data_IF_023102373990
#
_entry.id   IF_023102373990
#
_cell.length_a   1.000
_cell.length_b   1.000
_cell.length_c   1.000
_cell.angle_alpha   90.00
_cell.angle_beta   90.00
_cell.angle_gamma   90.00
#
_symmetry.space_group_name_H-M   'P 1'
#
loop_
_entity.id
_entity.type
_entity.pdbx_description
1 polymer ?
#
# COMPACT_ATOMS: atom_id res chain seq x y z
N UNK A 1 0.44 -43.70 10.10
CA UNK A 1 1.98 -42.94 10.79
C UNK A 1 2.01 -41.82 9.50
N UNK A 2 0.92 -40.65 9.83
CA UNK A 2 1.47 -39.49 8.96
C UNK A 2 2.22 -38.75 9.05
N UNK A 3 3.12 -38.62 7.56
CA UNK A 3 4.66 -37.35 7.42
C UNK A 3 3.90 -36.22 7.00
N UNK A 4 4.20 -34.97 7.84
CA UNK A 4 3.64 -33.66 7.59
C UNK A 4 4.75 -33.16 6.66
N UNK A 5 3.65 -32.40 5.48
CA UNK A 5 3.99 -31.60 4.71
C UNK A 5 4.43 -30.52 5.14
N UNK A 6 5.55 -30.51 5.14
CA UNK A 6 6.08 -29.24 5.89
C UNK A 6 7.51 -29.25 5.56
N UNK A 7 8.13 -29.02 4.27
CA UNK A 7 9.34 -29.41 3.49
C UNK A 7 9.88 -29.07 2.14
N UNK A 8 9.98 -28.53 1.39
CA UNK A 8 10.27 -28.33 -0.11
C UNK A 8 9.94 -28.51 -0.89
N UNK A 9 9.91 -27.35 -2.16
CA UNK A 9 10.96 -27.17 -3.06
C UNK A 9 10.83 -25.84 -3.14
N UNK A 10 12.14 -25.16 -3.33
CA UNK A 10 12.44 -24.54 -3.63
C UNK A 10 13.68 -25.34 -5.18
N UNK A 11 13.38 -24.74 -6.29
CA UNK A 11 14.22 -24.80 -7.22
C UNK A 11 13.83 -25.48 -8.60
N UNK A 12 14.50 -25.81 -10.03
CA UNK A 12 15.07 -24.42 -10.34
C UNK A 12 14.41 -25.11 -12.07
N UNK A 13 14.61 -23.83 -13.15
CA UNK A 13 14.88 -23.85 -14.26
C UNK A 13 16.11 -22.44 -14.61
N UNK A 14 17.48 -23.35 -14.78
CA UNK A 14 18.42 -22.20 -15.70
C UNK A 14 18.97 -23.39 -16.57
N UNK A 15 19.32 -23.04 -17.55
CA UNK A 15 20.36 -24.03 -18.64
C UNK A 15 19.99 -23.12 -19.95
N UNK A 16 21.09 -22.20 -19.86
CA UNK A 16 22.74 -21.89 -20.51
C UNK A 16 22.97 -22.11 -22.07
N UNK A 17 22.96 -20.40 -22.17
CA UNK A 17 24.32 -20.07 -23.22
C UNK A 17 25.00 -18.72 -22.97
N UNK A 18 26.08 -18.63 -23.16
CA UNK A 18 26.99 -18.03 -22.32
C UNK A 18 27.17 -17.09 -23.42
N UNK A 19 27.58 -15.75 -22.81
CA UNK A 19 28.87 -14.76 -23.43
C UNK A 19 29.08 -13.95 -22.20
N UNK A 20 30.24 -13.39 -21.89
CA UNK A 20 30.49 -13.02 -20.52
C UNK A 20 30.61 -11.56 -20.21
N UNK A 21 30.00 -11.08 -19.07
CA UNK A 21 29.79 -9.78 -18.99
C UNK A 21 29.44 -10.20 -16.69
N UNK A 22 29.74 -9.99 -16.20
CA UNK A 22 29.97 -10.08 -14.69
C UNK A 22 28.07 -10.37 -14.14
N UNK A 23 28.22 -11.14 -13.92
CA UNK A 23 26.56 -11.33 -13.04
C UNK A 23 26.59 -10.88 -11.92
N UNK A 24 25.83 -9.29 -11.57
CA UNK A 24 25.34 -9.09 -10.36
C UNK A 24 24.30 -10.03 -10.13
N UNK A 25 24.83 -11.38 -8.92
CA UNK A 25 24.10 -12.11 -8.47
C UNK A 25 22.91 -10.93 -7.75
N UNK A 26 21.92 -10.99 -8.78
CA UNK A 26 20.66 -10.61 -8.23
C UNK A 26 19.93 -11.91 -7.66
N UNK A 27 20.46 -12.19 -6.48
CA UNK A 27 19.45 -13.22 -5.64
C UNK A 27 18.04 -12.69 -5.14
N UNK A 28 17.20 -12.94 -6.01
CA UNK A 28 15.62 -12.30 -5.42
C UNK A 28 15.62 -13.24 -4.42
N UNK A 29 15.78 -12.08 -2.94
CA UNK A 29 15.67 -12.12 -1.53
C UNK A 29 14.41 -12.91 -1.44
N UNK A 30 14.48 -14.37 -1.20
CA UNK A 30 12.95 -14.55 -0.07
C UNK A 30 12.44 -13.65 0.26
N UNK A 31 10.86 -13.77 0.39
CA UNK A 31 10.23 -12.80 1.25
C UNK A 31 10.32 -13.43 3.00
N UNK A 32 10.62 -12.77 3.81
CA UNK A 32 10.80 -12.91 4.92
C UNK A 32 10.01 -13.39 5.78
N UNK A 33 9.53 -14.53 6.39
CA UNK A 33 8.41 -15.39 7.22
C UNK A 33 7.98 -14.25 8.03
N UNK A 34 6.28 -14.38 7.21
CA UNK A 34 5.16 -13.95 7.40
C UNK A 34 5.04 -12.23 7.36
N UNK A 35 4.31 -11.83 5.76
CA UNK A 35 3.94 -10.79 5.74
C UNK A 35 2.44 -11.35 6.51
N UNK A 36 1.78 -9.89 7.40
CA UNK A 36 1.11 -10.09 8.61
C UNK A 36 -0.45 -11.69 7.84
N UNK A 37 -0.74 -11.23 6.94
CA UNK A 37 -1.54 -12.09 5.93
C UNK A 37 -1.51 -13.24 6.41
N UNK A 38 -0.10 -14.08 5.95
CA UNK A 38 0.12 -15.53 5.71
C UNK A 38 -0.08 -16.00 7.39
N UNK A 39 0.01 -15.08 8.19
CA UNK A 39 -0.99 -15.57 9.99
C UNK A 39 -2.30 -15.99 9.74
N UNK A 40 -2.91 -15.48 8.23
CA UNK A 40 -4.12 -16.13 8.65
C UNK A 40 -4.97 -17.22 7.42
N UNK A 41 -3.73 -17.86 7.31
CA UNK A 41 -3.65 -19.38 6.63
C UNK A 41 -4.25 -19.95 7.54
N UNK A 42 -5.17 -20.97 6.93
CA UNK A 42 -5.62 -22.22 7.64
C UNK A 42 -4.20 -23.54 7.95
N UNK A 43 -4.68 -24.27 8.80
CA UNK A 43 -3.81 -25.18 9.12
C UNK A 43 -4.05 -26.49 8.45
N UNK A 44 -5.34 -26.41 7.75
CA UNK A 44 -5.46 -27.51 6.86
C UNK A 44 -5.63 -27.01 5.28
N UNK A 45 -4.87 -27.63 4.53
CA UNK A 45 -5.41 -27.47 2.85
C UNK A 45 -6.75 -27.10 2.41
N UNK A 46 -7.33 -26.21 1.44
CA UNK A 46 -8.25 -26.32 1.06
C UNK A 46 -8.80 -27.38 0.27
N UNK A 47 -9.62 -27.42 0.29
CA UNK A 47 -10.38 -28.83 -0.39
C UNK A 47 -10.55 -28.76 -1.88
N UNK A 48 -9.98 -29.93 -2.52
CA UNK A 48 -9.61 -29.67 -4.34
C UNK A 48 -10.83 -30.71 -4.89
N UNK A 49 -10.87 -30.11 -6.51
CA UNK A 49 -11.98 -30.61 -7.22
C UNK A 49 -11.67 -31.67 -8.24
N UNK A 50 -12.10 -32.35 -9.03
CA UNK A 50 -11.80 -32.73 -10.29
C UNK A 50 -11.38 -31.51 -11.41
N UNK A 51 -12.54 -30.96 -11.19
CA UNK A 51 -12.80 -29.65 -12.58
C UNK A 51 -13.19 -28.12 -11.85
N UNK A 52 -12.54 -27.07 -11.97
CA UNK A 52 -12.67 -26.16 -11.80
C UNK A 52 -14.27 -25.66 -11.61
N UNK A 53 -15.37 -26.34 -12.41
CA UNK A 53 -16.64 -26.13 -12.60
C UNK A 53 -17.10 -26.21 -10.40
N UNK A 54 -16.38 -26.98 -10.62
CA UNK A 54 -16.68 -27.73 -8.95
C UNK A 54 -16.53 -27.34 -7.77
N UNK A 55 -15.34 -26.49 -8.44
CA UNK A 55 -14.80 -25.60 -7.24
C UNK A 55 -15.48 -24.41 -7.34
N UNK A 56 -15.87 -24.02 -8.60
CA UNK A 56 -17.07 -22.83 -8.47
C UNK A 56 -18.02 -22.91 -7.64
N UNK A 57 -18.95 -23.98 -8.37
CA UNK A 57 -19.92 -24.41 -7.51
C UNK A 57 -20.20 -24.61 -5.61
N UNK A 58 -19.31 -25.18 -5.64
CA UNK A 58 -18.55 -24.99 -4.03
C UNK A 58 -18.87 -23.71 -3.50
N UNK A 59 -18.35 -22.99 -4.16
CA UNK A 59 -17.65 -21.47 -3.84
C UNK A 59 -19.25 -20.52 -3.68
N UNK A 60 -20.25 -20.92 -4.79
CA UNK A 60 -21.52 -20.24 -4.64
C UNK A 60 -22.27 -20.91 -3.60
N UNK A 61 -22.14 -21.84 -3.42
CA UNK A 61 -22.96 -22.99 -2.58
C UNK A 61 -22.57 -22.73 -1.00
N UNK A 62 -21.48 -21.85 -0.63
CA UNK A 62 -21.20 -21.83 0.77
C UNK A 62 -21.43 -20.68 0.91
N UNK A 63 -21.81 -19.84 0.11
CA UNK A 63 -22.23 -17.65 0.29
C UNK A 63 -23.34 -17.79 0.22
N UNK A 64 -24.23 -18.61 -0.59
CA UNK A 64 -26.13 -19.18 -0.65
C UNK A 64 -26.07 -19.21 0.61
N UNK A 65 -25.23 -20.50 0.93
CA UNK A 65 -25.89 -21.13 2.29
C UNK A 65 -25.69 -20.36 3.50
N UNK A 66 -25.18 -18.94 3.42
CA UNK A 66 -24.15 -18.03 4.46
C UNK A 66 -23.02 -18.57 5.25
N UNK A 67 -22.53 -19.56 5.03
CA UNK A 67 -21.74 -20.63 5.64
C UNK A 67 -20.23 -19.73 5.73
N UNK A 68 -19.84 -19.00 6.62
CA UNK A 68 -18.67 -18.05 6.52
C UNK A 68 -17.38 -19.27 7.05
N UNK A 69 -17.77 -20.20 7.57
CA UNK A 69 -16.26 -21.12 7.68
C UNK A 69 -16.35 -22.42 6.64
N UNK A 70 -16.97 -22.62 5.20
CA UNK A 70 -16.82 -23.49 4.73
C UNK A 70 -16.20 -22.22 3.89
N UNK A 71 -17.00 -21.18 2.96
CA UNK A 71 -16.38 -19.76 2.42
C UNK A 71 -15.05 -20.18 2.62
N UNK A 72 -14.43 -19.70 4.24
CA UNK A 72 -13.03 -19.35 4.45
C UNK A 72 -12.05 -20.94 4.39
N UNK A 73 -12.78 -21.89 4.39
CA UNK A 73 -12.38 -23.39 3.84
C UNK A 73 -11.69 -23.61 2.89
N UNK A 74 -12.50 -23.16 1.77
CA UNK A 74 -12.16 -23.00 0.42
C UNK A 74 -10.77 -22.41 -0.45
N UNK A 75 -11.05 -21.35 0.52
CA UNK A 75 -9.67 -20.22 0.47
C UNK A 75 -8.46 -20.24 1.20
N UNK A 76 -8.86 -21.53 2.12
CA UNK A 76 -7.45 -21.81 2.63
C UNK A 76 -7.43 -21.09 4.38
N UNK A 77 -7.85 -19.78 4.10
CA UNK A 77 -7.93 -18.87 5.51
C UNK A 77 -8.67 -19.78 7.03
N UNK A 78 -7.87 -19.08 8.15
CA UNK A 78 -8.42 -19.45 9.31
C UNK A 78 -9.35 -18.89 9.26
N UNK A 79 -11.12 -19.34 9.53
CA UNK A 79 -12.16 -18.19 9.39
C UNK A 79 -11.95 -17.97 11.34
N UNK A 80 -11.46 -18.64 12.44
CA UNK A 80 -11.36 -17.92 13.76
C UNK A 80 -11.06 -16.61 13.46
N UNK A 81 -9.61 -16.35 13.06
CA UNK A 81 -8.74 -15.20 13.12
C UNK A 81 -9.25 -14.20 11.75
N UNK A 82 -10.10 -14.54 11.04
CA UNK A 82 -10.71 -14.20 9.50
C UNK A 82 -11.76 -12.95 10.09
N UNK A 83 -12.65 -13.55 11.15
CA UNK A 83 -14.03 -13.35 11.91
C UNK A 83 -12.87 -12.03 13.07
N UNK A 84 -12.14 -12.16 13.58
CA UNK A 84 -11.40 -11.52 14.26
C UNK A 84 -11.32 -9.96 13.38
N UNK A 85 -10.56 -9.57 12.50
CA UNK A 85 -10.20 -9.07 12.05
C UNK A 85 -11.19 -7.87 11.22
N UNK A 86 -11.53 -6.71 11.37
CA UNK A 86 -12.56 -5.51 10.84
C UNK A 86 -12.31 -5.73 9.59
N UNK A 87 -13.84 -5.00 9.26
CA UNK A 87 -14.27 -5.33 7.99
C UNK A 87 -14.11 -6.64 7.17
N UNK A 88 -13.69 -7.72 7.92
CA UNK A 88 -13.84 -8.88 6.75
C UNK A 88 -15.28 -9.74 6.75
N UNK A 89 -15.92 -9.43 7.61
CA UNK A 89 -17.17 -9.84 7.59
C UNK A 89 -18.38 -8.91 6.85
N UNK A 90 -18.10 -7.34 6.69
CA UNK A 90 -18.86 -6.72 5.49
C UNK A 90 -17.68 -7.28 4.42
N UNK A 91 -17.08 -7.38 4.05
CA UNK A 91 -16.43 -7.91 3.07
C UNK A 91 -17.08 -8.97 2.72
N UNK A 92 -17.43 -9.73 3.39
CA UNK A 92 -18.12 -11.26 3.44
C UNK A 92 -19.35 -11.26 2.94
N UNK A 93 -20.10 -10.44 3.18
CA UNK A 93 -21.21 -10.01 3.00
C UNK A 93 -21.56 -8.91 1.79
N UNK A 94 -20.64 -8.49 1.17
CA UNK A 94 -20.45 -7.83 -0.41
C UNK A 94 -20.32 -8.78 -1.07
N UNK A 95 -19.51 -9.72 -1.18
CA UNK A 95 -19.05 -11.12 -1.56
C UNK A 95 -20.59 -12.01 -2.15
N UNK A 96 -21.18 -12.26 -0.91
CA UNK A 96 -22.22 -12.65 -1.37
C UNK A 96 -23.45 -12.03 -1.90
N UNK A 97 -23.45 -10.84 -1.49
CA UNK A 97 -24.47 -10.31 -2.62
C UNK A 97 -24.49 -10.50 -3.74
N UNK A 98 -23.31 -9.39 -3.95
CA UNK A 98 -22.40 -9.57 -5.38
C UNK A 98 -22.51 -10.81 -6.12
N UNK A 99 -22.23 -11.96 -5.61
CA UNK A 99 -22.59 -12.92 -5.48
C UNK A 99 -23.95 -13.37 -6.15
N UNK A 100 -24.89 -13.29 -5.83
CA UNK A 100 -26.48 -13.89 -5.67
C UNK A 100 -26.68 -12.54 -7.26
N UNK A 101 -26.18 -11.66 -7.55
CA UNK A 101 -26.38 -10.83 -8.75
C UNK A 101 -25.30 -11.52 -10.30
N UNK A 102 -24.58 -12.01 -9.76
CA UNK A 102 -23.59 -12.27 -11.36
C UNK A 102 -22.29 -12.72 -10.45
N UNK A 103 -22.02 -13.91 -11.71
CA UNK A 103 -20.61 -14.06 -11.48
C UNK A 103 -20.44 -14.79 -12.72
N UNK A 104 -19.37 -13.88 -12.96
CA UNK A 104 -18.56 -14.50 -14.38
C UNK A 104 -16.72 -15.56 -14.06
N UNK A 105 -16.82 -16.65 -14.73
CA UNK A 105 -15.62 -17.25 -14.79
C UNK A 105 -14.34 -17.16 -15.60
N UNK A 106 -13.20 -16.12 -15.94
CA UNK A 106 -12.15 -15.96 -16.64
C UNK A 106 -10.99 -16.51 -16.65
N UNK A 107 -10.68 -17.43 -17.59
CA UNK A 107 -8.91 -17.97 -17.15
C UNK A 107 -8.24 -16.90 -17.49
N UNK A 108 -6.84 -17.10 -17.16
CA UNK A 108 -6.14 -15.98 -17.37
C UNK A 108 -5.07 -17.06 -16.83
N UNK A 109 -4.13 -17.44 -17.91
CA UNK A 109 -2.85 -17.98 -17.54
C UNK A 109 -2.48 -19.33 -17.21
N UNK A 110 -3.77 -20.14 -17.20
CA UNK A 110 -4.13 -21.22 -17.16
C UNK A 110 -4.92 -21.36 -15.50
N UNK A 111 -5.07 -20.36 -15.39
CA UNK A 111 -5.82 -20.10 -13.91
C UNK A 111 -7.31 -19.63 -14.13
N UNK A 112 -8.60 -19.74 -12.95
CA UNK A 112 -9.97 -19.44 -13.11
C UNK A 112 -9.93 -17.98 -12.52
N UNK A 113 -10.03 -17.32 -12.90
CA UNK A 113 -10.83 -16.02 -11.73
C UNK A 113 -12.05 -15.71 -11.69
N UNK A 114 -12.52 -15.81 -10.65
CA UNK A 114 -14.03 -15.27 -10.21
C UNK A 114 -14.13 -13.60 -10.19
N UNK A 115 -15.22 -13.23 -11.26
CA UNK A 115 -15.80 -11.89 -11.11
C UNK A 115 -17.10 -11.50 -10.76
N UNK A 116 -17.50 -10.93 -9.76
CA UNK A 116 -18.16 -10.94 -8.83
C UNK A 116 -19.23 -9.28 -9.05
N UNK A 117 -20.67 -9.51 -8.95
CA UNK A 117 -21.29 -8.65 -9.37
C UNK A 117 -21.42 -7.72 -10.40
N UNK A 118 -22.12 -6.84 -10.74
CA UNK A 118 -22.54 -5.76 -12.13
C UNK A 118 -20.27 -5.41 -12.20
N UNK A 119 -20.53 -5.08 -11.34
CA UNK A 119 -18.57 -4.18 -11.66
C UNK A 119 -17.89 -5.47 -12.13
N UNK A 120 -17.94 -6.83 -12.05
CA UNK A 120 -17.28 -7.65 -12.37
C UNK A 120 -15.93 -7.84 -11.42
N UNK A 121 -15.99 -7.46 -10.28
CA UNK A 121 -15.19 -7.54 -9.50
C UNK A 121 -13.95 -8.61 -9.30
N UNK A 122 -12.84 -8.58 -9.19
CA UNK A 122 -12.26 -9.96 -9.33
C UNK A 122 -11.76 -10.65 -7.88
N UNK A 123 -12.43 -11.86 -7.63
CA UNK A 123 -11.91 -12.42 -6.55
C UNK A 123 -10.46 -12.35 -6.41
N UNK A 124 -9.69 -11.91 -5.00
CA UNK A 124 -8.27 -12.58 -5.00
C UNK A 124 -8.15 -13.92 -4.87
N UNK A 125 -8.30 -14.78 -4.65
CA UNK A 125 -7.91 -15.90 -4.97
C UNK A 125 -8.67 -16.99 -6.08
N UNK A 126 -7.34 -17.14 -7.05
CA UNK A 126 -7.58 -17.95 -8.08
C UNK A 126 -8.02 -19.59 -7.78
N UNK A 127 -8.63 -19.68 -8.79
CA UNK A 127 -8.57 -21.46 -8.73
C UNK A 127 -7.50 -22.09 -9.68
N UNK A 128 -6.59 -22.51 -9.21
CA UNK A 128 -5.32 -23.11 -9.91
C UNK A 128 -5.49 -24.49 -9.84
N UNK A 129 -4.80 -25.20 -11.20
CA UNK A 129 -4.58 -26.80 -11.40
C UNK A 129 -3.04 -27.12 -10.43
N UNK A 130 -3.12 -28.01 -9.23
CA UNK A 130 -2.12 -28.25 -8.84
C UNK A 130 -1.39 -29.23 -9.50
N UNK A 131 -0.03 -30.27 -8.90
CA UNK A 131 0.40 -31.38 -9.77
C UNK A 131 -0.46 -32.53 -9.91
N UNK A 132 -1.29 -33.11 -8.98
CA UNK A 132 -1.78 -33.77 -8.94
C UNK A 132 -3.61 -34.18 -10.29
N UNK A 133 -3.53 -32.94 -10.66
CA UNK A 133 -4.29 -33.04 -12.24
C UNK A 133 -5.74 -32.26 -11.42
N UNK A 134 -5.50 -32.06 -10.02
CA UNK A 134 -7.03 -31.29 -9.54
C UNK A 134 -6.85 -29.78 -9.18
N UNK A 135 -8.11 -29.02 -8.95
CA UNK A 135 -8.56 -28.07 -9.25
C UNK A 135 -8.87 -27.23 -7.63
N UNK A 136 -8.38 -26.04 -7.07
CA UNK A 136 -8.46 -25.90 -5.80
C UNK A 136 -8.22 -24.17 -6.01
N UNK A 137 -8.79 -23.71 -5.21
CA UNK A 137 -8.11 -21.79 -4.98
C UNK A 137 -6.71 -22.05 -4.25
N UNK A 138 -6.33 -21.00 -5.20
CA UNK A 138 -4.70 -20.75 -4.86
C UNK A 138 -4.66 -19.81 -3.45
N UNK A 139 -4.53 -20.21 -2.03
CA UNK A 139 -4.55 -19.20 -1.19
C UNK A 139 -3.50 -18.09 -1.04
N UNK A 140 -2.08 -18.85 -1.30
CA UNK A 140 -0.89 -17.59 -1.28
C UNK A 140 -0.98 -16.69 -2.53
N UNK A 141 -1.39 -17.41 -3.20
CA UNK A 141 -1.84 -16.13 -5.08
C UNK A 141 -2.72 -15.38 -4.59
N UNK A 142 -4.04 -15.59 -3.61
CA UNK A 142 -4.97 -14.84 -2.67
C UNK A 142 -4.35 -13.70 -2.22
N UNK A 143 -3.79 -14.00 -1.08
CA UNK A 143 -2.98 -13.72 0.03
C UNK A 143 -2.02 -12.49 -1.39
N UNK A 144 -1.34 -12.38 -2.23
CA UNK A 144 -0.38 -11.70 -2.66
C UNK A 144 -1.02 -11.07 -3.64
N UNK A 145 -2.30 -10.96 -3.78
CA UNK A 145 -3.25 -10.09 -4.78
C UNK A 145 -4.18 -9.37 -3.50
N UNK A 146 -4.40 -9.68 -2.50
CA UNK A 146 -4.63 -9.00 -1.29
C UNK A 146 -3.43 -7.58 -0.80
N UNK A 147 -2.10 -8.00 -0.71
CA UNK A 147 -1.25 -6.88 -0.56
C UNK A 147 -0.87 -5.86 -1.74
N UNK A 148 -0.96 -6.95 -3.11
CA UNK A 148 -1.03 -6.08 -3.87
C UNK A 148 -1.85 -4.67 -4.01
N UNK A 149 -3.45 -5.21 -4.21
CA UNK A 149 -4.12 -4.38 -4.74
C UNK A 149 -3.79 -2.95 -2.92
N UNK A 150 -3.66 -3.66 -1.79
CA UNK A 150 -3.55 -2.63 -0.60
C UNK A 150 -2.27 -1.81 -0.96
N UNK A 151 -1.05 -1.88 -1.59
CA UNK A 151 0.38 -1.59 -1.90
C UNK A 151 -0.41 -0.46 -2.97
N UNK A 152 -0.81 -0.65 -4.37
CA UNK A 152 -1.47 0.06 -4.96
C UNK A 152 -2.67 1.06 -4.51
N UNK A 153 -3.49 0.92 -3.65
CA UNK A 153 -3.87 1.61 -3.16
C UNK A 153 -3.57 2.71 -2.28
N UNK A 154 -2.81 2.21 -1.48
CA UNK A 154 -2.09 2.88 -0.68
C UNK A 154 -0.96 4.40 -1.53
N UNK A 155 -0.44 3.51 -2.49
CA UNK A 155 0.72 4.35 -3.60
C UNK A 155 -0.40 5.55 -4.09
N UNK A 156 -1.22 5.01 -4.61
CA UNK A 156 -2.50 6.58 -4.81
C UNK A 156 -2.94 7.71 -4.11
N UNK A 157 -3.18 6.29 -3.05
CA UNK A 157 -3.40 8.18 -1.61
C UNK A 157 -1.69 8.79 -1.09
N UNK A 158 -1.27 8.26 -1.14
CA UNK A 158 0.11 8.53 -1.02
C UNK A 158 0.38 10.08 -2.32
N UNK A 159 0.00 9.76 -3.38
CA UNK A 159 0.61 10.50 -4.55
C UNK A 159 -0.66 11.72 -4.89
N UNK A 160 -1.98 11.27 -4.09
CA UNK A 160 -3.01 12.06 -4.08
C UNK A 160 -2.59 13.18 -2.48
N UNK A 161 -1.88 12.30 -1.49
CA UNK A 161 -1.72 13.07 -0.58
C UNK A 161 -0.29 14.14 -0.75
N UNK A 162 0.49 13.71 -1.26
CA UNK A 162 2.29 15.04 -2.27
C UNK A 162 0.95 15.97 -3.05
N UNK A 163 -0.04 16.07 -3.27
CA UNK A 163 -0.37 17.06 -4.58
C UNK A 163 -1.27 17.66 -3.27
N UNK A 164 -2.36 17.23 -2.74
CA UNK A 164 -2.90 17.68 -1.82
C UNK A 164 -1.47 18.61 -0.33
N UNK A 165 -0.53 18.35 -0.10
CA UNK A 165 0.39 19.27 0.61
C UNK A 165 1.16 20.03 -0.42
N UNK A 166 1.46 20.51 -1.62
CA UNK A 166 1.88 21.10 -2.71
C UNK A 166 0.70 22.40 -2.25
N UNK A 167 -0.88 22.07 -2.80
CA UNK A 167 -1.80 23.25 -2.04
C UNK A 167 -1.96 23.72 -0.92
N UNK A 168 -1.90 22.70 0.39
CA UNK A 168 -1.69 23.23 1.47
C UNK A 168 -0.83 24.06 2.09
N UNK A 169 0.45 23.94 1.62
CA UNK A 169 2.08 24.65 1.88
C UNK A 169 1.42 26.27 1.18
N UNK A 170 0.64 26.38 0.26
CA UNK A 170 1.00 27.32 -0.83
C UNK A 170 -0.30 28.11 -0.21
N UNK A 171 -1.28 27.96 0.40
CA UNK A 171 -2.45 28.14 0.79
C UNK A 171 -1.93 28.43 2.60
N UNK A 172 -1.35 28.10 3.01
CA UNK A 172 -0.32 28.35 4.54
C UNK A 172 0.33 29.73 4.31
N UNK A 173 1.79 30.01 3.19
CA UNK A 173 1.68 30.61 2.85
C UNK A 173 1.25 32.12 2.71
N UNK A 174 0.26 31.86 2.49
CA UNK A 174 -0.60 33.23 1.83
C UNK A 174 -1.46 34.29 3.24
N UNK A 175 -0.71 34.18 4.76
CA UNK A 175 -1.11 34.18 5.89
C UNK A 175 -0.04 34.17 6.48
N UNK A 176 0.48 35.36 7.31
CA UNK A 176 1.10 35.38 8.84
C UNK A 176 0.46 34.40 10.36
N UNK A 177 1.18 33.59 10.46
CA UNK A 177 0.46 32.44 11.45
C UNK A 177 1.42 32.68 12.66
N UNK A 178 2.58 33.07 12.92
CA UNK A 178 3.24 33.71 14.06
C UNK A 178 3.29 35.02 14.48
N UNK A 179 2.62 36.43 13.86
CA UNK A 179 2.92 37.53 13.85
C UNK A 179 4.04 38.52 13.90
N UNK A 180 5.22 37.32 13.22
CA UNK A 180 6.58 37.97 12.73
C UNK A 180 6.54 39.39 11.73
N UNK A 181 6.04 39.27 10.71
CA UNK A 181 5.58 39.86 10.03
C UNK A 181 5.74 39.26 8.46
N UNK A 182 6.90 37.85 8.47
CA UNK A 182 7.33 37.07 7.54
C UNK A 182 5.85 36.29 6.80
N UNK A 183 5.96 36.24 5.72
CA UNK A 183 4.96 34.73 4.83
C UNK A 183 5.79 33.68 4.97
N UNK A 184 5.56 32.60 5.44
CA UNK A 184 6.37 31.36 5.09
C UNK A 184 5.58 30.21 4.91
N UNK A 185 6.00 29.34 4.50
CA UNK A 185 5.52 27.47 3.92
C UNK A 185 5.98 27.09 5.53
N UNK A 186 4.74 26.49 5.74
CA UNK A 186 4.99 25.09 7.24
C UNK A 186 6.03 24.45 7.26
N UNK A 187 6.85 24.48 8.60
CA UNK A 187 7.46 23.07 8.88
C UNK A 187 6.63 22.45 9.51
N UNK A 188 5.70 22.34 9.79
CA UNK A 188 5.14 20.67 10.31
C UNK A 188 3.42 20.52 9.78
N UNK A 189 3.56 19.09 9.40
CA UNK A 189 2.43 18.50 8.83
C UNK A 189 1.13 19.07 9.83
N UNK A 190 1.40 18.62 11.14
CA UNK A 190 0.28 18.90 12.10
C UNK A 190 0.83 19.40 12.71
N UNK A 191 -0.28 20.47 13.50
CA UNK A 191 0.24 21.65 14.24
C UNK A 191 -0.03 21.53 15.66
N UNK A 192 1.24 21.71 16.51
CA UNK A 192 1.33 21.54 18.23
C UNK A 192 0.14 22.05 18.65
N UNK A 193 -0.29 20.67 19.67
CA UNK A 193 -1.48 21.41 20.72
C UNK A 193 -1.52 22.99 20.87
N UNK A 194 -3.12 23.52 20.26
CA UNK A 194 -3.58 24.78 20.55
C UNK A 194 -2.94 25.42 19.38
N UNK A 195 -2.29 25.33 18.86
CA UNK A 195 -1.73 26.12 17.88
C UNK A 195 -2.19 25.79 16.00
N UNK A 196 -1.66 26.96 15.32
CA UNK A 196 -1.46 26.91 14.20
C UNK A 196 -0.41 26.58 13.22
N UNK A 197 0.81 26.28 13.85
CA UNK A 197 2.13 26.63 13.77
C UNK A 197 2.59 24.74 12.33
N UNK A 198 1.09 24.63 11.41
CA UNK A 198 1.27 23.52 10.83
C UNK A 198 0.20 23.40 9.56
N UNK A 199 0.08 22.30 9.08
CA UNK A 199 -0.85 22.46 7.91
C UNK A 199 -2.31 22.13 8.41
N UNK A 200 -1.77 21.65 9.07
CA UNK A 200 -3.66 21.09 9.64
C UNK A 200 -3.70 21.13 11.62
N UNK A 201 -4.24 21.92 11.48
CA UNK A 201 -5.51 21.90 13.28
C UNK A 201 -7.00 21.63 13.06
N UNK A 202 -7.33 20.87 14.49
CA UNK A 202 -8.41 20.56 14.63
C UNK A 202 -9.65 21.64 14.26
N UNK A 203 -10.28 21.25 13.63
CA UNK A 203 -11.92 22.26 13.73
C UNK A 203 -12.08 23.25 15.04
N UNK A 204 -12.22 22.55 16.21
CA UNK A 204 -12.46 22.46 17.04
C UNK A 204 -11.69 23.47 17.82
N UNK A 205 -10.53 23.98 17.45
CA UNK A 205 -9.53 25.06 18.06
C UNK A 205 -10.42 26.80 17.71
N UNK A 206 -11.19 26.24 16.62
CA UNK A 206 -11.93 27.34 16.08
C UNK A 206 -11.09 28.72 15.58
N UNK A 207 -10.06 28.39 15.50
CA UNK A 207 -8.79 29.08 14.60
C UNK A 207 -9.17 29.32 12.77
N UNK A 208 -10.27 29.39 12.46
CA UNK A 208 -10.76 28.66 11.01
C UNK A 208 -10.07 27.37 10.39
N UNK A 209 -10.59 27.01 9.28
CA UNK A 209 -10.49 26.04 8.13
C UNK A 209 -8.85 25.79 8.30
N UNK A 210 -7.99 24.34 8.26
CA UNK A 210 -6.70 24.34 8.44
C UNK A 210 -6.58 24.56 6.87
N UNK A 211 -5.32 24.38 6.43
CA UNK A 211 -5.13 24.31 4.67
C UNK A 211 -4.73 22.61 4.31
N UNK A 212 -4.17 22.09 5.35
CA UNK A 212 -4.66 20.16 4.96
C UNK A 212 -6.06 19.88 5.90
N UNK A 213 -6.88 20.40 5.24
CA UNK A 213 -8.02 20.31 6.88
C UNK A 213 -9.02 19.23 5.71
N UNK A 214 -9.21 19.26 4.62
CA UNK A 214 -10.26 18.46 3.14
C UNK A 214 -9.85 17.43 2.76
N UNK A 215 -8.01 17.71 2.96
CA UNK A 215 -6.96 16.74 2.62
C UNK A 215 -6.93 15.65 3.50
N UNK A 216 -7.11 15.63 4.96
CA UNK A 216 -6.87 15.29 6.20
C UNK A 216 -8.40 14.64 6.97
N UNK A 217 -9.42 14.62 6.55
CA UNK A 217 -10.78 14.44 6.69
C UNK A 217 -10.91 13.32 7.46
N UNK A 218 -10.16 12.32 7.18
CA UNK A 218 -10.33 10.70 7.63
C UNK A 218 -9.52 10.74 8.99
N UNK A 219 -10.03 11.26 10.11
CA UNK A 219 -9.86 11.43 11.42
C UNK A 219 -9.29 9.96 11.49
N UNK A 220 -9.95 8.36 11.09
CA UNK A 220 -9.52 7.07 11.40
C UNK A 220 -7.82 7.03 10.82
N UNK A 221 -7.51 7.57 9.77
CA UNK A 221 -6.38 7.76 8.83
C UNK A 221 -5.32 8.09 10.08
N UNK A 222 -5.80 9.45 10.76
CA UNK A 222 -4.67 10.02 11.16
C UNK A 222 -4.49 9.40 12.42
N UNK A 223 -5.75 8.75 13.53
CA UNK A 223 -5.12 8.00 14.45
C UNK A 223 -4.75 6.83 14.56
N UNK A 224 -4.43 6.16 13.32
CA UNK A 224 -3.45 5.06 12.73
C UNK A 224 -2.52 5.81 12.95
N UNK A 225 -2.03 6.61 11.95
CA UNK A 225 -1.02 7.73 12.22
C UNK A 225 -0.04 7.93 13.21
N UNK A 226 -1.19 8.37 14.25
CA UNK A 226 -0.77 8.30 15.44
C UNK A 226 -0.06 7.34 16.04
N UNK A 227 -1.02 6.53 16.08
CA UNK A 227 -0.47 4.89 16.33
C UNK A 227 0.88 4.01 15.89
N UNK A 228 1.18 5.02 15.20
CA UNK A 228 2.80 4.53 14.08
C UNK A 228 2.50 3.51 12.87
N UNK A 229 0.81 3.44 12.48
CA UNK A 229 1.14 2.80 11.64
C UNK A 229 1.06 3.72 9.92
N UNK A 230 1.47 4.52 10.54
CA UNK A 230 1.10 5.76 9.03
C UNK A 230 -0.08 6.21 8.31
N UNK A 231 0.25 7.20 7.58
CA UNK A 231 -1.08 7.84 7.18
C UNK A 231 -1.51 6.81 5.76
N UNK A 232 -2.10 6.36 5.55
CA UNK A 232 -2.53 5.28 4.58
C UNK A 232 -1.29 4.49 4.43
N UNK A 233 -0.60 4.09 5.52
CA UNK A 233 0.13 2.90 5.17
C UNK A 233 1.50 3.56 5.01
N UNK A 234 2.01 4.98 4.83
CA UNK A 234 2.99 5.60 4.33
C UNK A 234 3.64 6.28 5.91
N UNK A 235 4.81 7.00 5.87
CA UNK A 235 5.36 7.89 6.96
C UNK A 235 5.59 8.88 6.04
N UNK A 236 5.40 10.61 6.09
CA UNK A 236 5.71 11.71 5.78
C UNK A 236 6.68 12.40 6.46
N UNK A 237 7.39 13.13 5.65
CA UNK A 237 8.46 14.12 6.67
C UNK A 237 8.86 14.91 5.33
N UNK A 238 8.48 16.18 6.44
CA UNK A 238 9.23 17.70 5.25
C UNK A 238 10.79 17.68 5.37
N UNK A 239 11.18 18.50 3.59
CA UNK A 239 12.12 18.60 3.17
C UNK A 239 12.57 19.89 3.50
N UNK A 240 13.69 20.57 4.14
CA UNK A 240 14.06 22.02 4.43
C UNK A 240 15.38 22.37 3.15
N UNK A 241 15.54 21.19 2.39
CA UNK A 241 16.81 21.85 1.23
C UNK A 241 16.44 21.27 0.01
N UNK A 242 16.95 21.83 -1.08
CA UNK A 242 17.07 21.03 -2.47
C UNK A 242 19.05 20.99 -2.60
N UNK A 243 18.89 19.59 -3.38
CA UNK A 243 20.48 19.71 -4.32
C UNK A 243 20.71 20.17 -5.28
N UNK A 244 21.77 19.90 -5.89
CA UNK A 244 22.35 20.58 -7.26
C UNK A 244 21.21 19.89 -8.77
N UNK A 245 20.71 18.70 -8.21
CA UNK A 245 20.34 18.01 -9.35
C UNK A 245 18.81 18.78 -10.13
N UNK A 246 18.37 20.01 -9.14
CA UNK A 246 16.95 20.33 -9.74
C UNK A 246 17.21 21.79 -9.84
N UNK A 247 16.68 22.87 -11.06
CA UNK A 247 16.55 23.83 -11.26
C UNK A 247 16.01 24.59 -10.13
N UNK A 248 17.08 25.84 -10.42
CA UNK A 248 17.01 26.26 -8.95
C UNK A 248 18.95 26.26 -8.18
N UNK A 249 19.50 25.08 -8.37
CA UNK A 249 20.75 24.40 -7.90
C UNK A 249 20.28 24.20 -6.20
N UNK A 250 21.48 23.81 -5.82
CA UNK A 250 21.51 23.66 -3.99
C UNK A 250 21.32 24.83 -3.04
N UNK A 251 20.31 24.48 -2.52
CA UNK A 251 19.92 25.59 -1.32
C UNK A 251 19.40 25.42 0.06
N UNK A 252 19.27 26.55 1.35
CA UNK A 252 18.27 25.75 2.57
C UNK A 252 16.97 26.38 1.77
N UNK A 253 15.82 25.72 2.60
CA UNK A 253 14.70 26.13 2.19
C UNK A 253 13.88 27.57 3.57
N UNK A 254 14.87 27.05 4.99
CA UNK A 254 14.99 28.23 5.90
C UNK A 254 15.95 29.08 5.98
N UNK A 255 15.17 29.92 6.48
CA UNK A 255 16.11 31.53 5.83
C UNK A 255 15.54 31.92 7.79
N UNK A 256 16.64 32.70 8.66
CA UNK A 256 16.66 32.92 9.94
C UNK A 256 15.13 32.39 10.94
N UNK A 257 14.98 31.11 10.43
CA UNK A 257 14.19 30.23 11.44
C UNK A 257 12.88 30.39 10.35
N UNK A 258 12.79 30.91 9.02
CA UNK A 258 11.77 31.05 8.67
C UNK A 258 11.83 30.23 7.01
N UNK A 259 10.94 28.90 6.64
CA UNK A 259 10.85 28.61 5.52
C UNK A 259 9.97 29.42 4.65
N UNK A 260 11.31 30.20 3.34
CA UNK A 260 10.54 31.10 2.59
C UNK A 260 10.43 30.71 1.45
N UNK A 261 12.06 30.02 1.61
CA UNK A 261 12.74 29.72 0.26
C UNK A 261 11.99 28.93 -0.83
N UNK A 262 11.49 27.84 -0.10
CA UNK A 262 11.31 26.37 -1.06
C UNK A 262 10.07 25.65 -0.03
N UNK A 263 10.07 24.57 -0.45
CA UNK A 263 9.47 23.34 0.60
C UNK A 263 9.60 21.88 -0.58
N UNK A 264 9.60 20.76 -0.11
CA UNK A 264 9.06 19.32 -0.45
C UNK A 264 8.99 18.77 0.78
N UNK A 265 8.46 17.15 0.77
CA UNK A 265 7.62 16.28 1.01
C UNK A 265 9.05 15.21 0.58
N UNK A 266 8.75 14.17 1.73
CA UNK A 266 9.05 12.46 0.99
C UNK A 266 8.01 12.05 1.65
N UNK A 267 7.82 10.31 1.31
CA UNK A 267 6.98 9.99 1.63
C UNK A 267 7.06 8.40 1.41
N UNK A 268 7.17 7.54 1.91
CA UNK A 268 7.43 5.81 2.25
C UNK A 268 6.96 5.08 3.25
N UNK A 269 7.01 3.81 2.56
CA UNK A 269 5.96 3.41 3.37
C UNK A 269 6.64 2.47 4.73
N UNK A 270 5.63 2.26 5.68
CA UNK A 270 5.53 1.84 6.96
C UNK A 270 6.80 0.33 6.63
N UNK A 271 6.02 -0.32 6.16
CA UNK A 271 6.23 -2.28 5.64
C UNK A 271 6.75 -2.26 3.75
N UNK A 272 8.13 -2.24 3.41
CA UNK A 272 8.45 -2.39 2.47
C UNK A 272 7.89 -3.66 1.70
N UNK A 273 7.33 -3.51 0.15
CA UNK A 273 6.19 -5.16 -0.22
C UNK A 273 4.95 -5.24 0.33
N UNK A 274 4.46 -4.52 1.84
CA UNK A 274 3.37 -4.86 2.75
C UNK A 274 2.47 -3.73 2.51
N UNK A 275 3.14 -2.62 3.21
CA UNK A 275 2.08 -0.85 3.03
C UNK A 275 2.80 -0.30 1.60
N UNK A 276 2.88 -0.67 0.86
CA UNK A 276 4.06 0.10 -0.50
C UNK A 276 5.54 -0.32 -0.67
N UNK A 277 5.98 -0.19 -1.86
CA UNK A 277 7.12 -0.32 -2.21
C UNK A 277 7.85 0.87 -2.88
N UNK A 278 7.33 1.67 -3.52
CA UNK A 278 7.84 3.22 -3.58
C UNK A 278 7.78 4.01 -2.87
N UNK A 279 8.81 4.97 -2.59
CA UNK A 279 9.49 6.21 -1.68
C UNK A 279 9.03 7.28 -2.93
N UNK A 280 8.43 8.42 -2.11
CA UNK A 280 8.08 9.50 -3.35
C UNK A 280 8.53 10.73 -2.63
N UNK A 281 8.59 11.66 -3.67
CA UNK A 281 9.38 12.73 -3.23
C UNK A 281 8.50 14.05 -4.19
N UNK A 282 8.18 14.92 -3.28
CA UNK A 282 7.41 16.58 -4.25
C UNK A 282 7.73 17.30 -3.63
N UNK A 283 8.46 18.79 -4.37
CA UNK A 283 8.46 20.05 -3.96
C UNK A 283 7.76 20.97 -4.35
N UNK A 284 7.74 22.25 -4.29
CA UNK A 284 6.76 23.40 -4.83
C UNK A 284 6.94 23.36 -6.22
N UNK A 285 7.08 22.79 -7.25
CA UNK A 285 6.66 22.85 -8.62
C UNK A 285 5.20 21.44 -8.33
N UNK A 286 5.32 21.03 -7.95
CA UNK A 286 4.59 19.94 -7.75
C UNK A 286 4.53 18.59 -8.68
N UNK A 287 5.79 18.51 -9.14
CA UNK A 287 5.98 16.98 -9.74
C UNK A 287 6.58 16.37 -8.57
N UNK A 288 5.35 15.04 -8.72
CA UNK A 288 5.97 13.99 -7.56
C UNK A 288 6.77 12.95 -8.40
N UNK A 289 7.39 12.43 -8.07
CA UNK A 289 8.85 11.66 -8.10
C UNK A 289 8.57 10.30 -7.40
N UNK A 290 9.17 9.45 -7.77
CA UNK A 290 8.62 7.75 -7.54
C UNK A 290 10.44 7.20 -7.47
N UNK A 291 10.94 6.04 -6.65
CA UNK A 291 11.61 5.30 -6.72
C UNK A 291 11.41 4.35 -5.74
N UNK A 292 11.93 2.91 -6.20
CA UNK A 292 11.86 1.46 -5.06
C UNK A 292 13.49 1.65 -5.05
N UNK A 293 13.01 1.73 -3.26
CA UNK A 293 14.38 1.37 -2.69
C UNK A 293 14.85 0.33 -2.06
N UNK A 294 14.35 -0.83 -2.48
CA UNK A 294 14.26 -2.07 -1.99
C UNK A 294 13.87 -2.16 -0.97
N UNK A 295 14.26 -3.56 -0.29
CA UNK A 295 14.14 -3.67 1.08
C UNK A 295 14.81 -3.22 1.78
N UNK A 296 15.26 -2.21 1.93
CA UNK A 296 15.93 -1.41 2.81
C UNK A 296 15.38 0.28 2.82
N UNK A 297 14.44 0.40 1.70
CA UNK A 297 13.64 1.66 1.74
C UNK A 297 13.13 2.19 3.22
N UNK A 298 12.99 1.64 4.35
CA UNK A 298 12.95 2.66 5.80
C UNK A 298 14.29 3.62 5.96
N UNK A 299 15.09 2.31 5.92
CA UNK A 299 16.84 3.19 6.37
C UNK A 299 17.36 4.07 5.53
N UNK A 300 16.60 3.80 4.12
CA UNK A 300 17.67 5.09 3.09
C UNK A 300 16.57 6.16 2.85
N UNK A 301 14.77 6.36 2.77
CA UNK A 301 14.28 7.20 2.69
C UNK A 301 14.40 8.20 4.10
N UNK A 302 14.38 7.17 5.18
CA UNK A 302 14.96 7.81 6.42
C UNK A 302 16.05 8.77 6.92
N UNK A 303 16.80 8.48 5.85
CA UNK A 303 18.15 9.11 5.36
C UNK A 303 18.42 10.37 4.22
N UNK A 304 17.45 10.58 3.49
CA UNK A 304 17.21 11.67 2.95
C UNK A 304 16.50 12.61 3.81
N UNK A 305 17.85 13.96 3.33
CA UNK A 305 17.71 15.21 3.90
C UNK A 305 16.99 16.01 3.22
N UNK A 306 17.49 16.19 1.50
CA UNK A 306 17.59 16.86 0.62
C UNK A 306 16.71 16.50 -0.50
N UNK A 307 16.20 17.69 -1.29
CA UNK A 307 15.10 17.21 -2.11
C UNK A 307 15.96 17.09 -3.29
N UNK A 308 16.42 15.69 -4.23
CA UNK A 308 17.75 15.86 -5.27
C UNK A 308 17.17 14.50 -5.76
N UNK A 309 15.79 14.56 -6.63
CA UNK A 309 15.45 13.10 -7.25
C UNK A 309 17.17 13.53 -8.46
N UNK A 310 17.73 11.60 -8.64
CA UNK A 310 18.25 11.84 -9.82
C UNK A 310 18.11 10.63 -10.54
N UNK A 311 18.36 10.21 -11.53
CA UNK A 311 18.29 9.69 -12.72
C UNK A 311 17.74 7.97 -12.15
N UNK A 312 17.61 7.92 -10.45
CA UNK A 312 16.97 6.76 -10.35
C UNK A 312 15.45 6.53 -9.35
N UNK A 313 15.30 7.87 -10.22
CA UNK A 313 13.93 8.44 -9.50
C UNK A 313 12.64 8.70 -10.87
N UNK A 314 11.73 8.46 -11.26
CA UNK A 314 11.01 8.02 -11.91
C UNK A 314 9.76 9.16 -12.17
N UNK A 315 8.86 9.77 -12.77
CA UNK A 315 7.55 10.60 -12.77
C UNK A 315 6.79 9.66 -12.45
N UNK A 316 5.95 9.91 -11.67
CA UNK A 316 4.59 9.33 -10.81
C UNK A 316 3.72 9.89 -12.37
N UNK A 317 2.87 8.22 -12.80
CA UNK A 317 2.14 8.61 -14.06
C UNK A 317 0.43 8.85 -13.42
N UNK A 318 0.22 9.23 -14.84
CA UNK A 318 -1.22 10.10 -14.02
C UNK A 318 -2.46 9.18 -14.66
#
# INVERSE_FOLDING_TARGET
>A
MTKSVRNMLLGSVFALAALATNPVSTSAAEPSDATVISGFASQSDPPVFETPEQAVEAFKAALSADDFDKFTALLGIDAAKAKADEGVMDTYAQIRDGTSKKIVVKDVDGRKIIEIGDKLWPLPFPIAKGDDGKWGFDTYAGFEEIIDRRVGENELQTIDTMRAYVDAQKEYSSADHDDDGVLEYAQKLISSDGKTDGLYWSPDLGEGDSPAGNALEDNAALDKAKAGEGYYGYRYRIIESQGPNIAGGKFDYVINGNMIAGFALIAWPIRYGETGVHTFQVNANGTVYQADLGRQTEKIAAGIRTFNPDDNWELTDD
#
